data_IF_151511718405
#
_entry.id   IF_151511718405
#
_cell.length_a   1.000
_cell.length_b   1.000
_cell.length_c   1.000
_cell.angle_alpha   90.00
_cell.angle_beta   90.00
_cell.angle_gamma   90.00
#
_symmetry.space_group_name_H-M   'P 1'
#
loop_
_entity.id
_entity.type
_entity.pdbx_description
1 polymer ?
#
# COMPACT_ATOMS: atom_id res chain seq x y z
N UNK A 1 -33.84 16.00 32.12
CA UNK A 1 -34.56 16.32 31.08
C UNK A 1 -33.73 15.82 30.00
N UNK A 2 -34.15 14.88 28.84
CA UNK A 2 -32.94 14.09 27.95
C UNK A 2 -32.51 15.11 27.13
N UNK A 3 -31.39 14.80 26.93
CA UNK A 3 -30.79 15.30 25.75
C UNK A 3 -31.43 14.11 24.71
N UNK A 4 -31.70 14.75 23.73
CA UNK A 4 -32.03 13.93 22.62
C UNK A 4 -30.45 13.70 21.62
N UNK A 5 -30.66 12.78 21.30
CA UNK A 5 -29.61 11.78 20.47
C UNK A 5 -29.79 11.90 18.96
N UNK A 6 -28.71 12.28 18.26
CA UNK A 6 -28.67 12.61 16.85
C UNK A 6 -28.08 10.83 16.76
N UNK A 7 -29.05 10.73 16.00
CA UNK A 7 -29.42 8.73 15.95
C UNK A 7 -30.11 8.63 13.93
N UNK A 8 -29.63 9.97 12.99
CA UNK A 8 -29.83 10.00 11.91
C UNK A 8 -29.36 10.15 10.61
N UNK A 9 -28.01 9.68 10.60
CA UNK A 9 -27.53 10.07 9.52
C UNK A 9 -26.71 9.23 8.60
N UNK A 10 -26.06 7.97 8.94
CA UNK A 10 -25.38 6.87 9.02
C UNK A 10 -26.18 6.23 7.27
N UNK A 11 -27.33 5.65 7.69
CA UNK A 11 -28.10 4.47 7.01
C UNK A 11 -28.55 5.21 5.40
N UNK A 12 -28.27 6.32 5.51
CA UNK A 12 -28.60 6.96 3.61
C UNK A 12 -27.72 7.23 2.81
N UNK A 13 -26.64 7.54 3.72
CA UNK A 13 -25.56 7.40 2.96
C UNK A 13 -24.85 6.95 2.04
N UNK A 14 -24.25 5.51 2.91
CA UNK A 14 -24.21 4.15 2.22
C UNK A 14 -24.91 3.83 0.95
N UNK A 15 -26.24 3.99 1.48
CA UNK A 15 -27.15 3.37 0.13
C UNK A 15 -27.05 4.15 -1.17
N UNK A 16 -26.29 5.30 -1.20
CA UNK A 16 -26.57 6.63 -1.90
C UNK A 16 -24.90 6.10 -2.64
N UNK A 17 -24.02 5.66 -1.61
CA UNK A 17 -22.33 5.37 -2.19
C UNK A 17 -22.37 3.99 -3.27
N UNK A 18 -23.53 2.89 -2.19
CA UNK A 18 -23.74 1.88 -3.10
C UNK A 18 -24.25 1.94 -4.32
N UNK A 19 -25.38 3.02 -4.89
CA UNK A 19 -25.86 3.24 -6.00
C UNK A 19 -24.89 3.69 -6.86
N UNK A 20 -24.23 4.68 -6.36
CA UNK A 20 -22.78 5.11 -7.18
C UNK A 20 -21.87 4.46 -7.96
N UNK A 21 -21.72 2.97 -6.90
CA UNK A 21 -20.68 2.21 -7.20
C UNK A 21 -21.30 1.27 -8.41
N UNK A 22 -22.55 0.87 -8.13
CA UNK A 22 -23.23 0.10 -9.09
C UNK A 22 -23.80 0.25 -10.70
N UNK A 23 -23.63 1.97 -10.62
CA UNK A 23 -24.57 2.56 -11.65
C UNK A 23 -23.19 2.94 -13.02
N UNK A 24 -22.01 3.22 -12.25
CA UNK A 24 -20.63 4.06 -12.99
C UNK A 24 -20.18 2.78 -13.78
N UNK A 25 -20.80 2.08 -14.60
CA UNK A 25 -19.26 0.47 -14.50
C UNK A 25 -19.40 0.81 -15.77
N UNK A 26 -18.63 1.13 -16.70
CA UNK A 26 -18.20 1.15 -18.05
C UNK A 26 -17.23 0.51 -18.63
N UNK A 27 -16.54 -0.67 -17.76
CA UNK A 27 -15.18 -1.47 -17.99
C UNK A 27 -14.83 -1.93 -19.11
N UNK A 28 -16.11 -2.02 -20.38
CA UNK A 28 -15.75 -1.94 -21.99
C UNK A 28 -14.93 -0.63 -22.74
N UNK A 29 -14.75 -0.04 -22.30
CA UNK A 29 -14.53 1.39 -22.87
C UNK A 29 -13.29 1.91 -22.02
N UNK A 30 -12.65 1.40 -21.46
CA UNK A 30 -11.35 2.04 -20.53
C UNK A 30 -10.52 0.94 -20.90
N UNK A 31 -8.98 1.45 -21.26
CA UNK A 31 -7.46 0.53 -21.25
C UNK A 31 -6.57 0.98 -19.48
N UNK A 32 -6.53 -0.53 -18.83
CA UNK A 32 -5.62 0.48 -18.05
C UNK A 32 -5.99 -0.65 -16.74
N UNK A 33 -6.30 -0.24 -15.62
CA UNK A 33 -6.85 -1.10 -14.11
C UNK A 33 -8.26 -1.30 -14.23
N UNK A 34 -9.07 -1.95 -13.39
CA UNK A 34 -10.03 -2.03 -13.80
C UNK A 34 -11.00 -1.02 -12.72
N UNK A 35 -12.03 -0.55 -13.24
CA UNK A 35 -12.55 0.34 -11.89
C UNK A 35 -13.53 -0.92 -11.57
N UNK A 36 -12.82 -0.38 -9.80
CA UNK A 36 -13.59 -0.90 -8.73
C UNK A 36 -14.44 -0.09 -8.70
N UNK A 37 -15.47 -0.80 -7.62
CA UNK A 37 -16.25 -0.20 -6.42
C UNK A 37 -15.15 1.27 -6.55
N UNK A 38 -16.24 2.26 -6.36
CA UNK A 38 -15.38 3.60 -5.74
C UNK A 38 -15.48 2.98 -4.37
N UNK A 39 -14.12 3.79 -3.50
CA UNK A 39 -14.33 2.85 -2.02
C UNK A 39 -15.00 3.15 -1.18
N UNK A 40 -16.51 3.61 -1.88
CA UNK A 40 -17.76 3.69 -1.04
C UNK A 40 -18.53 2.62 -0.75
N UNK A 41 -18.65 1.53 -1.39
CA UNK A 41 -19.38 0.43 -1.55
C UNK A 41 -18.46 -1.10 -1.49
N UNK A 42 -19.56 -1.82 -0.34
CA UNK A 42 -19.23 -2.81 -0.13
C UNK A 42 -19.67 -3.95 -0.89
N UNK A 43 -20.64 -3.91 -2.00
CA UNK A 43 -21.63 -4.70 -2.41
C UNK A 43 -21.05 -5.16 -4.35
N UNK A 44 -20.23 -5.99 -4.67
CA UNK A 44 -19.98 -6.50 -6.19
C UNK A 44 -21.09 -7.35 -6.34
N UNK A 45 -22.05 -7.01 -7.28
CA UNK A 45 -22.50 -8.33 -8.00
C UNK A 45 -23.00 -7.61 -9.55
N UNK A 46 -22.86 -6.72 -10.05
CA UNK A 46 -22.44 -6.77 -11.74
C UNK A 46 -22.01 -7.91 -12.38
N UNK A 47 -23.37 -8.67 -12.17
CA UNK A 47 -23.00 -9.83 -13.01
C UNK A 47 -22.31 -9.50 -15.03
N UNK A 48 -21.24 -10.39 -14.88
CA UNK A 48 -21.04 -10.08 -16.39
C UNK A 48 -21.92 -11.54 -16.76
N UNK A 49 -22.80 -11.08 -18.22
CA UNK A 49 -23.12 -12.02 -18.97
C UNK A 49 -22.80 -12.55 -19.83
N UNK A 50 -20.98 -12.69 -19.73
CA UNK A 50 -20.35 -13.18 -20.88
C UNK A 50 -20.16 -14.67 -20.61
N UNK A 51 -20.38 -15.05 -21.86
CA UNK A 51 -20.34 -17.08 -21.73
C UNK A 51 -18.94 -17.03 -22.22
N UNK A 52 -18.12 -17.62 -21.19
CA UNK A 52 -16.51 -18.26 -21.71
C UNK A 52 -16.75 -19.53 -21.95
N UNK A 53 -16.20 -19.49 -22.92
CA UNK A 53 -16.33 -21.09 -23.58
C UNK A 53 -14.89 -21.12 -23.67
N UNK A 54 -14.46 -22.48 -22.97
CA UNK A 54 -12.64 -23.19 -22.86
C UNK A 54 -12.91 -23.81 -24.15
N UNK A 55 -11.73 -23.12 -24.55
CA UNK A 55 -11.08 -24.20 -25.92
C UNK A 55 -9.49 -24.33 -25.34
N UNK A 56 -9.08 -25.79 -25.26
CA UNK A 56 -8.08 -26.24 -24.80
C UNK A 56 -7.29 -26.60 -25.59
N UNK A 57 -5.83 -25.90 -25.69
CA UNK A 57 -4.62 -25.60 -26.49
C UNK A 57 -4.66 -26.42 -27.58
N UNK A 58 -5.00 -27.74 -27.33
CA UNK A 58 -5.09 -28.71 -28.27
C UNK A 58 -6.21 -28.98 -29.21
N UNK A 59 -7.25 -27.63 -28.64
CA UNK A 59 -8.05 -28.07 -29.46
C UNK A 59 -8.70 -26.30 -30.25
N UNK A 60 -7.42 -25.55 -30.59
CA UNK A 60 -7.77 -24.27 -30.66
C UNK A 60 -8.33 -24.39 -32.21
N UNK A 61 -9.42 -23.90 -32.86
CA UNK A 61 -9.61 -24.17 -34.58
C UNK A 61 -8.20 -23.45 -35.11
N UNK A 62 -7.91 -23.78 -36.43
CA UNK A 62 -6.89 -22.94 -37.13
C UNK A 62 -7.01 -21.70 -37.79
N UNK A 63 -7.95 -20.94 -37.13
CA UNK A 63 -8.84 -20.04 -37.50
C UNK A 63 -8.46 -19.01 -36.61
N UNK A 64 -8.11 -19.15 -35.76
CA UNK A 64 -7.48 -18.32 -34.49
C UNK A 64 -6.14 -18.34 -34.15
N UNK A 65 -5.39 -16.99 -33.84
CA UNK A 65 -3.80 -17.39 -33.74
C UNK A 65 -4.27 -16.92 -32.22
N UNK A 66 -2.88 -17.60 -30.83
CA UNK A 66 -3.19 -17.65 -30.07
C UNK A 66 -2.87 -16.13 -29.37
N UNK A 67 -2.61 -15.27 -30.15
CA UNK A 67 -2.57 -14.09 -29.68
C UNK A 67 -3.66 -13.18 -29.53
N UNK A 68 -5.04 -14.10 -30.50
CA UNK A 68 -6.43 -13.41 -30.26
C UNK A 68 -7.26 -13.60 -28.93
N UNK A 69 -6.64 -14.55 -27.76
CA UNK A 69 -6.96 -15.57 -27.18
C UNK A 69 -6.89 -15.29 -26.05
N UNK A 70 -7.66 -15.01 -25.02
CA UNK A 70 -7.41 -14.71 -23.64
C UNK A 70 -6.97 -16.45 -23.10
N UNK A 71 -5.69 -16.23 -22.43
CA UNK A 71 -5.27 -16.97 -21.42
C UNK A 71 -6.18 -17.09 -20.14
N UNK A 72 -7.27 -18.23 -19.56
CA UNK A 72 -7.52 -18.34 -18.45
C UNK A 72 -6.62 -19.30 -17.44
N UNK A 73 -5.75 -18.82 -16.71
CA UNK A 73 -4.87 -19.68 -15.76
C UNK A 73 -5.68 -20.59 -15.42
N UNK A 74 -4.93 -21.96 -15.50
CA UNK A 74 -5.64 -23.14 -14.16
C UNK A 74 -4.75 -23.04 -13.36
N UNK A 75 -5.07 -23.59 -12.05
CA UNK A 75 -4.75 -24.14 -10.62
C UNK A 75 -3.09 -24.10 -10.82
N UNK A 76 -2.92 -24.86 -12.22
CA UNK A 76 -1.44 -25.52 -11.99
C UNK A 76 -0.75 -24.52 -12.95
N UNK A 77 -1.13 -23.47 -13.25
CA UNK A 77 -0.79 -22.73 -14.97
C UNK A 77 1.06 -22.42 -14.24
N UNK A 78 1.84 -21.81 -14.91
CA UNK A 78 3.38 -21.99 -14.94
C UNK A 78 3.54 -20.49 -15.74
N UNK A 79 2.75 -19.95 -16.45
CA UNK A 79 3.13 -19.00 -17.61
C UNK A 79 3.11 -17.95 -16.53
N UNK A 80 4.54 -17.32 -16.95
CA UNK A 80 5.21 -15.98 -16.03
C UNK A 80 5.16 -14.64 -16.41
N UNK A 81 4.01 -14.68 -17.50
CA UNK A 81 3.92 -12.79 -18.32
C UNK A 81 2.70 -12.48 -17.27
N UNK A 82 1.76 -13.64 -16.34
CA UNK A 82 1.39 -12.27 -15.35
C UNK A 82 0.72 -13.49 -14.25
N UNK A 83 0.51 -12.43 -12.88
CA UNK A 83 -0.14 -13.68 -11.69
C UNK A 83 -1.43 -14.38 -11.97
N UNK A 84 -1.63 -15.09 -11.71
CA UNK A 84 -2.58 -16.48 -11.63
C UNK A 84 -3.94 -15.69 -10.50
N UNK A 85 -4.70 -15.55 -11.02
CA UNK A 85 -5.88 -14.64 -9.97
C UNK A 85 -6.04 -16.49 -8.53
N UNK A 86 -6.08 -17.22 -9.38
CA UNK A 86 -5.99 -18.34 -8.13
C UNK A 86 -5.42 -17.85 -6.65
N UNK A 87 -3.77 -17.16 -6.96
CA UNK A 87 -2.84 -17.34 -5.96
C UNK A 87 -2.91 -15.73 -5.00
N UNK A 88 -3.51 -14.96 -6.20
CA UNK A 88 -3.91 -13.54 -5.64
C UNK A 88 -4.69 -12.51 -6.20
N UNK A 89 -6.04 -11.73 -5.40
CA UNK A 89 -7.39 -11.49 -5.95
C UNK A 89 -6.72 -10.52 -6.64
N UNK A 90 -7.48 -9.91 -7.04
CA UNK A 90 -7.85 -8.40 -8.19
C UNK A 90 -7.64 -7.39 -7.25
N UNK A 91 -8.71 -7.33 -6.65
CA UNK A 91 -8.56 -6.51 -5.13
C UNK A 91 -7.58 -6.45 -4.48
N UNK A 92 -6.72 -7.55 -4.15
CA UNK A 92 -5.35 -7.63 -2.90
C UNK A 92 -4.08 -7.34 -4.71
N UNK A 93 -4.47 -6.49 -6.03
CA UNK A 93 -4.02 -5.97 -7.06
C UNK A 93 -4.22 -4.60 -7.01
N UNK A 94 -5.41 -4.07 -6.44
CA UNK A 94 -5.87 -3.12 -7.13
C UNK A 94 -4.52 -2.02 -6.99
N UNK A 95 -4.28 -1.58 -7.92
CA UNK A 95 -3.21 -0.01 -8.02
C UNK A 95 -2.66 -0.39 -8.41
N UNK A 96 -1.67 -1.64 -8.57
CA UNK A 96 -0.47 -2.03 -8.98
C UNK A 96 0.30 -1.16 -9.85
N UNK A 97 -0.22 -1.09 -10.66
CA UNK A 97 -0.06 -0.18 -12.07
C UNK A 97 -0.29 0.94 -12.18
N UNK A 98 -0.86 1.69 -11.43
CA UNK A 98 -1.01 3.07 -11.16
C UNK A 98 0.23 3.59 -10.68
N UNK A 99 0.45 4.44 -11.62
CA UNK A 99 1.68 5.58 -11.32
C UNK A 99 1.46 6.52 -11.10
N UNK A 100 2.11 7.23 -10.30
CA UNK A 100 2.31 8.84 -9.65
C UNK A 100 3.29 9.50 -9.86
N UNK A 101 3.85 10.69 -10.42
CA UNK A 101 4.77 11.59 -10.33
C UNK A 101 4.87 12.53 -9.28
N UNK A 102 6.19 12.82 -8.95
CA UNK A 102 6.56 14.22 -8.41
C UNK A 102 7.46 15.31 -9.17
N UNK A 103 6.66 16.16 -9.57
CA UNK A 103 6.98 17.03 -10.46
C UNK A 103 7.95 18.57 -10.22
N UNK A 104 8.53 19.26 -10.56
CA UNK A 104 9.06 20.59 -10.50
C UNK A 104 7.79 21.42 -10.72
N UNK A 105 7.95 22.16 -9.95
CA UNK A 105 7.02 23.35 -9.98
C UNK A 105 7.50 24.28 -11.42
N UNK A 106 8.67 24.38 -11.86
CA UNK A 106 9.12 25.21 -12.65
C UNK A 106 8.51 24.53 -14.30
N UNK A 107 8.00 23.15 -14.33
CA UNK A 107 7.38 22.35 -15.43
C UNK A 107 6.18 22.66 -15.64
N UNK A 108 5.28 23.28 -14.37
CA UNK A 108 3.85 23.78 -14.46
C UNK A 108 3.69 24.92 -15.20
N UNK A 109 2.59 24.57 -16.36
CA UNK A 109 2.36 25.66 -17.62
C UNK A 109 0.85 26.63 -16.17
N UNK A 110 2.00 27.96 -16.66
CA UNK A 110 1.27 29.14 -15.84
C UNK A 110 1.22 29.35 -14.29
N UNK A 111 2.48 28.37 -14.21
CA UNK A 111 3.08 28.32 -12.64
C UNK A 111 1.84 27.68 -11.22
N UNK A 112 2.67 26.82 -11.20
CA UNK A 112 1.74 25.69 -9.71
C UNK A 112 0.94 26.79 -8.87
N UNK A 113 -0.72 25.97 -8.82
CA UNK A 113 -1.62 26.78 -7.95
C UNK A 113 -2.03 25.28 -7.05
N UNK A 114 -2.19 25.71 -5.93
CA UNK A 114 -3.23 24.71 -5.24
C UNK A 114 -4.55 24.48 -5.95
N UNK A 115 -4.68 23.13 -6.52
CA UNK A 115 -6.34 22.93 -7.31
C UNK A 115 -7.10 21.99 -6.34
N UNK A 116 -6.94 22.27 -4.77
CA UNK A 116 -7.79 21.14 -3.97
C UNK A 116 -7.62 19.74 -3.83
N UNK A 117 -6.49 19.25 -5.01
CA UNK A 117 -6.12 18.14 -4.56
C UNK A 117 -4.56 17.75 -3.84
N UNK A 118 -4.17 19.07 -3.81
CA UNK A 118 -2.36 19.13 -3.20
C UNK A 118 -2.88 18.44 -2.02
N UNK A 119 -1.26 18.17 -1.34
CA UNK A 119 -0.85 17.99 -0.28
C UNK A 119 -0.63 19.29 0.61
N UNK A 120 -0.42 19.76 1.90
CA UNK A 120 -0.19 20.11 2.41
C UNK A 120 1.55 20.50 2.40
N UNK A 121 2.13 19.73 2.25
CA UNK A 121 3.77 20.28 2.13
C UNK A 121 3.95 20.77 0.53
N UNK A 122 2.82 20.59 -0.35
CA UNK A 122 3.19 21.09 -1.71
C UNK A 122 3.24 22.65 -1.92
N UNK A 123 2.50 22.70 -0.94
CA UNK A 123 2.81 24.98 -0.87
C UNK A 123 3.60 24.87 -0.36
N UNK A 124 5.00 24.26 0.58
CA UNK A 124 6.23 25.10 0.48
C UNK A 124 7.15 24.38 -0.05
N UNK A 125 7.53 23.10 -0.60
CA UNK A 125 7.99 22.59 -1.27
C UNK A 125 8.63 23.23 -3.18
N UNK A 126 9.35 22.84 -3.44
CA UNK A 126 9.53 23.18 -5.14
C UNK A 126 8.89 21.85 -6.03
N UNK A 127 8.34 21.08 -5.53
CA UNK A 127 7.49 20.13 -6.11
C UNK A 127 6.28 19.62 -5.56
N UNK A 128 5.46 18.98 -6.52
CA UNK A 128 4.19 18.57 -5.98
C UNK A 128 3.35 17.41 -7.18
N UNK A 129 2.58 16.74 -6.30
CA UNK A 129 2.18 15.57 -7.24
C UNK A 129 1.56 15.86 -8.20
N UNK A 130 1.60 14.98 -9.43
CA UNK A 130 1.38 15.15 -11.17
C UNK A 130 0.19 14.27 -10.45
N UNK A 131 -0.52 14.12 -11.77
CA UNK A 131 -1.56 12.84 -12.13
C UNK A 131 -1.12 11.57 -11.88
N UNK A 132 -2.10 10.40 -12.07
CA UNK A 132 -1.99 9.71 -12.30
C UNK A 132 -2.38 8.47 -13.73
N UNK A 133 -1.41 7.29 -13.61
CA UNK A 133 -1.67 6.83 -14.96
C UNK A 133 -1.57 5.29 -14.58
N UNK A 134 -2.19 4.48 -15.61
CA UNK A 134 -2.51 2.73 -15.24
C UNK A 134 -1.59 2.33 -15.87
N UNK A 135 -0.10 1.84 -15.79
CA UNK A 135 1.10 1.33 -16.20
C UNK A 135 1.63 2.69 -17.31
N UNK A 136 3.06 1.83 -17.46
CA UNK A 136 4.11 2.74 -17.68
C UNK A 136 4.78 2.22 -18.76
N UNK A 137 5.11 2.28 -20.07
CA UNK A 137 5.78 1.82 -20.77
C UNK A 137 7.41 2.59 -20.88
N UNK A 138 8.65 2.18 -20.36
CA UNK A 138 9.54 2.62 -20.79
C UNK A 138 10.33 3.65 -21.77
N UNK A 139 9.43 3.25 -23.04
CA UNK A 139 9.68 3.89 -24.23
C UNK A 139 8.32 5.01 -24.53
N UNK A 140 7.53 5.66 -23.64
CA UNK A 140 6.25 6.00 -23.35
C UNK A 140 6.42 7.03 -22.60
N UNK A 141 5.67 8.44 -23.24
CA UNK A 141 5.42 9.64 -22.59
C UNK A 141 4.03 9.00 -22.41
N UNK A 142 3.63 9.15 -20.17
CA UNK A 142 2.11 8.41 -19.95
C UNK A 142 1.60 9.99 -19.92
N UNK A 143 -0.26 9.59 -20.42
CA UNK A 143 -0.81 10.65 -20.26
C UNK A 143 -0.98 10.29 -18.83
N UNK A 144 -1.22 11.66 -17.95
CA UNK A 144 -2.25 11.67 -16.49
C UNK A 144 -3.18 12.39 -16.58
N UNK A 145 -3.72 11.66 -15.36
CA UNK A 145 -5.12 12.79 -14.75
C UNK A 145 -5.48 12.31 -13.48
N UNK A 146 -5.66 13.86 -12.91
CA UNK A 146 -5.94 15.05 -13.79
C UNK A 146 -4.76 15.59 -14.22
N UNK A 147 -4.23 16.50 -14.98
CA UNK A 147 -2.96 16.96 -15.31
C UNK A 147 -3.01 18.02 -14.59
N UNK A 148 -2.45 18.07 -13.30
CA UNK A 148 -2.25 18.63 -12.43
C UNK A 148 -1.03 19.96 -12.83
N UNK A 149 -1.03 21.07 -12.00
CA UNK A 149 -0.39 22.04 -12.58
C UNK A 149 -0.06 22.27 -14.27
N UNK A 150 -1.44 21.61 -15.16
CA UNK A 150 -1.42 21.83 -16.77
C UNK A 150 -0.37 21.15 -17.67
N UNK A 151 0.46 19.88 -16.70
CA UNK A 151 1.22 18.86 -16.98
C UNK A 151 0.94 17.61 -17.08
N UNK A 152 0.04 17.24 -18.54
CA UNK A 152 -0.60 15.98 -19.30
C UNK A 152 0.69 14.97 -19.56
N UNK A 153 1.76 15.17 -20.02
CA UNK A 153 2.59 14.10 -20.30
C UNK A 153 3.73 14.34 -19.44
N UNK A 154 4.14 13.74 -18.20
CA UNK A 154 5.05 14.12 -17.18
C UNK A 154 6.21 13.74 -18.29
N UNK A 155 7.54 14.60 -18.02
CA UNK A 155 8.57 13.75 -18.62
C UNK A 155 9.44 12.53 -17.48
N UNK A 156 9.39 11.48 -17.78
CA UNK A 156 9.90 10.79 -16.93
C UNK A 156 10.90 9.80 -16.81
N UNK A 157 11.45 9.17 -16.00
CA UNK A 157 12.82 8.10 -16.68
C UNK A 157 13.27 7.87 -15.14
N UNK A 158 13.46 6.43 -14.97
CA UNK A 158 14.51 6.30 -13.73
C UNK A 158 15.74 6.69 -13.60
N UNK A 159 16.51 6.80 -14.67
CA UNK A 159 18.05 7.56 -15.00
C UNK A 159 17.95 8.54 -16.19
N UNK A 160 18.77 9.27 -16.02
CA UNK A 160 18.62 10.31 -16.78
C UNK A 160 19.96 9.95 -17.79
N UNK A 161 19.52 9.57 -19.27
CA UNK A 161 20.36 9.48 -20.03
C UNK A 161 20.94 10.27 -20.90
N UNK A 162 20.88 11.47 -20.86
CA UNK A 162 21.48 12.95 -21.56
C UNK A 162 21.85 13.64 -20.45
N UNK A 163 22.74 13.90 -19.52
CA UNK A 163 23.10 14.77 -18.60
C UNK A 163 23.63 16.12 -18.87
N UNK A 164 23.67 15.97 -20.09
CA UNK A 164 24.92 16.86 -20.60
C UNK A 164 23.72 17.82 -21.09
N UNK A 165 22.43 17.87 -21.60
CA UNK A 165 21.12 18.62 -22.29
C UNK A 165 19.89 18.34 -21.86
N UNK A 166 19.72 17.65 -20.11
CA UNK A 166 18.63 17.97 -19.37
C UNK A 166 19.12 18.57 -18.07
N UNK A 167 18.29 18.52 -17.51
CA UNK A 167 18.01 19.22 -15.69
C UNK A 167 17.37 17.95 -14.99
N UNK A 168 17.99 17.62 -14.34
CA UNK A 168 16.98 16.65 -13.60
C UNK A 168 15.93 17.07 -12.95
N UNK A 169 15.49 18.53 -12.75
CA UNK A 169 14.12 19.16 -12.41
C UNK A 169 13.58 18.92 -13.97
N UNK A 170 13.13 18.48 -14.79
CA UNK A 170 12.65 18.53 -16.45
C UNK A 170 12.34 16.97 -15.83
N UNK A 171 12.78 16.04 -15.07
CA UNK A 171 12.53 14.72 -15.12
C UNK A 171 11.02 14.62 -14.28
N UNK A 172 10.06 14.31 -13.89
CA UNK A 172 9.38 14.14 -12.74
C UNK A 172 9.64 12.48 -12.44
N UNK A 173 9.85 12.12 -10.67
CA UNK A 173 10.11 10.76 -10.53
C UNK A 173 8.83 10.14 -10.38
N UNK A 174 8.89 9.31 -11.26
CA UNK A 174 7.90 7.70 -11.27
C UNK A 174 7.74 6.96 -9.88
N UNK A 175 6.67 7.05 -9.60
CA UNK A 175 6.35 6.32 -8.22
C UNK A 175 4.89 5.74 -8.04
N UNK A 176 4.32 4.40 -7.55
CA UNK A 176 3.45 3.82 -6.75
C UNK A 176 2.70 5.03 -6.28
N UNK A 177 1.81 5.71 -5.84
CA UNK A 177 1.11 6.16 -4.90
C UNK A 177 1.24 5.27 -3.57
N UNK A 178 1.11 3.90 -3.41
CA UNK A 178 1.64 3.28 -2.24
C UNK A 178 3.02 3.48 -1.75
N UNK A 179 4.15 3.23 -2.64
CA UNK A 179 5.67 3.54 -1.93
C UNK A 179 5.36 5.28 -1.64
N UNK A 180 4.79 5.76 -2.16
CA UNK A 180 4.67 7.11 -1.62
C UNK A 180 4.21 7.68 -0.36
N UNK A 181 3.12 6.70 0.01
CA UNK A 181 2.90 6.67 1.44
C UNK A 181 3.13 6.28 2.50
N UNK A 182 4.12 5.15 2.23
CA UNK A 182 5.33 4.48 2.91
C UNK A 182 6.44 5.30 3.70
N UNK A 183 6.66 6.16 2.28
CA UNK A 183 8.14 7.11 2.34
C UNK A 183 7.23 7.96 3.21
N UNK A 184 5.94 8.49 3.44
CA UNK A 184 5.42 9.75 3.99
C UNK A 184 5.67 9.41 5.16
N UNK A 185 5.18 8.25 5.41
CA UNK A 185 5.20 8.11 7.35
C UNK A 185 6.32 7.33 7.67
N UNK A 186 7.16 6.90 7.19
CA UNK A 186 8.72 6.78 7.53
C UNK A 186 9.52 8.33 7.65
N UNK A 187 9.38 9.18 6.28
CA UNK A 187 9.86 10.26 7.07
C UNK A 187 9.22 11.48 8.02
N UNK A 188 7.88 10.91 8.07
CA UNK A 188 7.04 11.58 9.25
C UNK A 188 7.83 11.25 10.62
N UNK A 189 8.24 9.67 10.68
CA UNK A 189 8.94 9.42 12.01
C UNK A 189 10.53 9.70 11.85
N UNK A 190 11.17 10.01 10.82
CA UNK A 190 12.36 10.61 11.24
C UNK A 190 12.81 12.21 11.53
N UNK A 191 11.49 12.64 10.29
CA UNK A 191 11.72 13.72 10.23
C UNK A 191 11.24 14.80 10.76
N UNK A 192 9.97 14.45 11.43
CA UNK A 192 9.13 15.21 12.05
C UNK A 192 7.89 15.97 10.50
N UNK A 193 8.68 15.69 9.40
CA UNK A 193 7.35 16.11 7.95
C UNK A 193 8.32 15.29 6.84
N UNK A 194 7.03 15.76 5.92
CA UNK A 194 7.76 14.64 4.46
C UNK A 194 8.41 15.63 4.02
N UNK A 195 9.54 14.74 3.92
CA UNK A 195 11.03 15.87 3.50
C UNK A 195 11.06 15.18 1.65
N UNK A 196 10.26 16.35 1.03
CA UNK A 196 10.62 15.98 -0.14
C UNK A 196 11.55 16.78 -0.94
N UNK A 197 12.14 18.03 -0.31
CA UNK A 197 13.18 18.40 -0.66
C UNK A 197 14.56 17.22 -0.44
N UNK A 198 14.76 16.97 0.29
CA UNK A 198 15.51 15.68 0.50
C UNK A 198 15.65 14.69 -0.26
N UNK A 199 14.20 13.88 -0.42
CA UNK A 199 14.30 13.01 -1.11
C UNK A 199 14.66 13.26 -2.88
N UNK A 200 14.71 14.67 -2.98
CA UNK A 200 14.76 14.89 -4.64
C UNK A 200 15.91 15.36 -4.65
N UNK A 201 17.26 15.76 -3.49
CA UNK A 201 18.13 15.72 -3.48
C UNK A 201 19.11 14.60 -3.94
N UNK A 202 18.50 13.50 -3.23
CA UNK A 202 18.82 12.24 -2.93
C UNK A 202 18.79 11.61 -4.77
N UNK A 203 17.00 11.52 -5.18
CA UNK A 203 17.00 11.31 -6.78
C UNK A 203 18.33 12.16 -7.71
N UNK A 204 18.24 13.34 -7.51
CA UNK A 204 19.06 13.72 -8.55
C UNK A 204 20.73 13.72 -8.18
N UNK A 205 21.10 13.34 -7.09
CA UNK A 205 22.58 12.82 -6.97
C UNK A 205 22.51 11.41 -7.08
N UNK A 206 22.11 10.53 -7.30
CA UNK A 206 22.07 9.24 -8.03
C UNK A 206 20.87 9.14 -9.03
N UNK A 207 20.91 9.90 -10.18
CA UNK A 207 19.98 10.00 -11.04
C UNK A 207 20.71 9.42 -12.60
N UNK A 208 21.41 7.93 -12.09
CA UNK A 208 22.28 7.65 -13.72
C UNK A 208 22.32 6.47 -13.30
N UNK A 209 22.94 5.89 -14.40
CA UNK A 209 22.52 4.35 -14.15
C UNK A 209 23.24 3.42 -13.45
N UNK A 210 24.47 3.72 -12.58
CA UNK A 210 25.54 3.45 -11.66
C UNK A 210 24.23 3.32 -10.45
N UNK A 211 23.54 4.52 -10.35
CA UNK A 211 23.03 4.85 -8.94
C UNK A 211 21.55 4.41 -9.08
N UNK A 212 21.09 4.11 -10.11
CA UNK A 212 19.94 3.22 -10.03
C UNK A 212 20.12 1.44 -9.88
N UNK A 213 21.62 0.93 -10.51
CA UNK A 213 21.40 -0.54 -10.01
C UNK A 213 22.33 -0.58 -9.80
N UNK A 214 22.82 0.22 -8.33
CA UNK A 214 23.34 -0.23 -7.35
C UNK A 214 22.48 0.10 -5.99
N UNK A 215 21.20 0.38 -6.45
CA UNK A 215 20.23 0.68 -5.30
C UNK A 215 20.01 -1.31 -4.32
N UNK A 216 19.96 -1.20 -3.56
CA UNK A 216 19.95 -2.28 -2.45
C UNK A 216 18.37 -2.93 -2.84
N UNK A 217 18.01 -3.28 -3.65
CA UNK A 217 16.33 -3.29 -3.27
C UNK A 217 16.12 -4.57 -2.37
N UNK A 218 14.88 -4.59 -2.22
CA UNK A 218 14.78 -5.76 -1.22
C UNK A 218 13.48 -6.74 -1.63
N UNK A 219 13.76 -8.08 -0.89
CA UNK A 219 12.60 -9.01 -1.56
C UNK A 219 13.25 -9.46 -2.91
N UNK A 220 12.55 -10.27 -3.36
CA UNK A 220 12.92 -11.17 -4.94
C UNK A 220 12.62 -9.88 -6.40
N UNK A 221 12.53 -8.80 -5.94
CA UNK A 221 12.64 -7.13 -7.23
C UNK A 221 13.81 -7.75 -7.89
N UNK A 222 14.98 -8.03 -7.81
CA UNK A 222 16.53 -8.50 -8.43
C UNK A 222 16.40 -9.84 -9.24
N UNK A 223 15.53 -10.59 -8.62
CA UNK A 223 15.01 -12.05 -9.73
C UNK A 223 13.99 -11.53 -10.66
N UNK A 224 13.14 -10.73 -10.45
CA UNK A 224 12.09 -10.45 -11.26
C UNK A 224 12.02 -9.00 -11.98
N UNK A 225 13.31 -8.53 -12.28
CA UNK A 225 13.14 -7.41 -13.26
C UNK A 225 14.00 -7.73 -14.45
N UNK A 226 13.07 -7.99 -15.19
CA UNK A 226 14.04 -8.12 -16.46
C UNK A 226 13.17 -7.42 -17.90
N UNK A 227 13.64 -7.64 -18.89
CA UNK A 227 12.78 -6.65 -20.10
C UNK A 227 11.58 -6.54 -19.70
N UNK A 228 11.24 -7.79 -19.47
CA UNK A 228 9.22 -7.69 -18.78
C UNK A 228 9.39 -8.53 -17.34
N UNK A 229 7.98 -8.15 -16.48
CA UNK A 229 8.37 -8.51 -15.08
C UNK A 229 8.08 -9.77 -15.43
N UNK A 230 8.88 -10.50 -14.47
CA UNK A 230 8.37 -12.13 -14.40
C UNK A 230 7.58 -11.94 -13.04
N UNK A 231 6.29 -13.14 -13.64
CA UNK A 231 5.30 -13.55 -12.24
C UNK A 231 5.61 -14.46 -11.94
N UNK A 232 7.44 -14.70 -11.27
CA UNK A 232 7.37 -16.02 -10.52
C UNK A 232 6.29 -17.06 -9.34
N UNK A 233 5.66 -17.88 -9.50
CA UNK A 233 4.90 -18.20 -8.61
C UNK A 233 5.32 -18.05 -6.95
N UNK A 234 4.74 -17.57 -5.82
CA UNK A 234 5.30 -17.16 -4.77
C UNK A 234 5.46 -16.05 -4.60
N UNK A 235 6.09 -14.96 -5.55
CA UNK A 235 6.35 -13.20 -5.74
C UNK A 235 4.71 -12.64 -5.57
N UNK A 236 3.52 -13.25 -5.45
CA UNK A 236 2.45 -12.77 -5.96
C UNK A 236 2.52 -11.26 -4.92
N UNK A 237 2.92 -11.69 -4.15
CA UNK A 237 3.09 -10.03 -2.35
C UNK A 237 3.51 -9.19 -3.30
N UNK A 238 4.62 -9.45 -4.38
CA UNK A 238 4.80 -7.50 -4.75
C UNK A 238 4.03 -6.90 -5.89
N UNK A 239 2.91 -7.80 -6.36
CA UNK A 239 2.06 -7.10 -6.77
C UNK A 239 0.66 -6.37 -5.73
N UNK A 240 0.58 -6.95 -4.67
CA UNK A 240 -0.14 -6.79 -3.30
C UNK A 240 -0.36 -5.88 -2.60
N UNK A 241 -1.07 -4.33 -2.80
CA UNK A 241 -1.33 -3.58 -2.14
C UNK A 241 -0.98 -3.78 -1.13
N UNK A 242 -0.39 -2.26 -0.41
CA UNK A 242 0.42 -2.80 0.96
C UNK A 242 -0.42 -2.50 2.30
N UNK A 243 -1.17 -1.52 1.51
CA UNK A 243 -2.01 -0.60 2.23
C UNK A 243 -3.38 -1.24 2.31
N UNK A 244 -3.63 -2.55 1.84
CA UNK A 244 -4.80 -3.29 1.76
C UNK A 244 -4.48 -4.69 2.03
N UNK A 245 -5.09 -5.03 3.04
CA UNK A 245 -4.20 -6.92 3.68
C UNK A 245 -5.89 -7.01 4.28
N UNK A 246 -6.45 -7.74 3.34
CA UNK A 246 -8.11 -8.45 3.91
C UNK A 246 -7.88 -9.32 5.02
N UNK A 247 -6.71 -9.91 5.40
CA UNK A 247 -6.74 -10.86 6.14
C UNK A 247 -6.04 -10.59 7.64
N UNK A 248 -5.53 -9.54 7.96
CA UNK A 248 -5.20 -8.71 9.02
C UNK A 248 -5.96 -7.48 9.76
N UNK A 249 -7.10 -7.13 9.40
CA UNK A 249 -7.89 -6.83 10.41
C UNK A 249 -8.49 -7.92 10.98
N UNK A 250 -8.61 -9.37 10.82
CA UNK A 250 -8.84 -10.48 11.32
C UNK A 250 -8.16 -11.01 12.83
N UNK A 251 -6.94 -11.00 12.25
CA UNK A 251 -5.80 -11.32 12.95
C UNK A 251 -5.57 -10.09 14.45
N UNK A 252 -5.98 -8.97 13.76
CA UNK A 252 -5.54 -8.14 14.88
C UNK A 252 -6.68 -7.60 16.10
N UNK A 253 -8.02 -8.00 15.31
CA UNK A 253 -9.50 -8.14 16.05
C UNK A 253 -9.19 -9.44 17.04
N UNK A 254 -8.71 -10.46 16.69
CA UNK A 254 -8.44 -11.86 17.33
C UNK A 254 -7.58 -11.53 18.77
N UNK A 255 -6.94 -10.25 18.60
CA UNK A 255 -5.83 -10.26 19.82
C UNK A 255 -6.71 -9.00 20.65
N UNK A 256 -7.22 -8.70 20.65
CA UNK A 256 -8.00 -7.27 21.80
C UNK A 256 -8.43 -8.20 22.28
N UNK A 257 -7.97 -7.90 23.79
CA UNK A 257 -8.85 -7.94 24.92
C UNK A 257 -10.35 -8.93 25.43
N UNK A 258 -11.14 -8.58 24.75
CA UNK A 258 -12.72 -8.75 24.43
C UNK A 258 -12.68 -10.41 24.13
N UNK A 259 -11.09 -11.03 23.41
CA UNK A 259 -11.13 -12.38 23.85
C UNK A 259 -10.92 -13.32 24.27
N UNK A 260 -10.44 -12.92 25.39
CA UNK A 260 -9.52 -13.96 26.11
C UNK A 260 -10.43 -15.13 26.94
N UNK A 261 -10.69 -16.21 25.87
CA UNK A 261 -10.34 -17.62 26.41
C UNK A 261 -9.31 -18.71 25.54
N UNK A 262 -8.73 -19.11 26.08
CA UNK A 262 -8.52 -20.11 24.89
C UNK A 262 -6.50 -19.90 25.06
N UNK A 263 -5.88 -19.23 25.54
CA UNK A 263 -4.37 -19.84 25.37
C UNK A 263 -4.19 -21.12 25.61
N UNK A 264 -3.56 -22.02 24.21
CA UNK A 264 -3.43 -23.23 23.91
C UNK A 264 -2.07 -23.69 24.80
N UNK A 265 -2.35 -24.72 26.38
CA UNK A 265 -1.37 -24.77 26.65
C UNK A 265 -0.73 -25.81 26.27
N UNK A 266 0.65 -25.01 26.29
CA UNK A 266 1.76 -26.18 25.94
C UNK A 266 1.67 -27.29 26.16
N UNK A 267 2.12 -28.08 25.94
CA UNK A 267 1.82 -29.88 26.08
C UNK A 267 3.55 -30.09 26.64
N UNK A 268 3.59 -30.46 27.93
CA UNK A 268 5.01 -30.45 28.74
C UNK A 268 5.26 -31.84 28.03
N UNK A 269 6.51 -32.34 27.75
CA UNK A 269 7.23 -33.46 27.93
C UNK A 269 8.74 -33.05 27.80
N UNK A 270 9.46 -33.42 28.84
CA UNK A 270 10.42 -34.38 29.13
C UNK A 270 11.92 -33.89 30.04
N UNK A 271 11.95 -34.96 30.88
CA UNK A 271 12.42 -34.96 32.01
C UNK A 271 14.39 -34.64 31.87
N UNK A 272 14.55 -34.05 32.72
CA UNK A 272 15.99 -33.81 33.12
C UNK A 272 17.06 -34.33 32.87
N UNK A 273 18.01 -33.61 32.84
CA UNK A 273 19.90 -33.21 32.39
C UNK A 273 20.15 -31.95 32.64
N UNK A 274 20.79 -31.64 33.61
CA UNK A 274 21.88 -30.58 33.95
C UNK A 274 21.25 -28.91 33.55
N UNK A 275 20.25 -28.84 33.82
CA UNK A 275 19.93 -27.35 33.60
C UNK A 275 19.83 -26.28 34.49
N UNK A 276 21.20 -25.28 34.22
CA UNK A 276 20.71 -24.26 34.76
C UNK A 276 19.61 -23.57 35.21
N UNK A 277 19.61 -23.46 36.59
CA UNK A 277 18.32 -22.77 37.64
C UNK A 277 18.35 -21.24 37.46
N UNK A 278 17.49 -21.20 36.52
CA UNK A 278 17.21 -20.29 36.25
C UNK A 278 15.69 -19.53 36.90
N UNK A 279 15.03 -20.38 37.57
CA UNK A 279 13.52 -20.06 38.10
C UNK A 279 13.70 -19.68 39.30
N UNK A 280 14.63 -19.03 39.76
CA UNK A 280 14.89 -19.19 41.22
C UNK A 280 15.10 -17.37 40.98
N UNK A 281 15.23 -17.02 39.96
CA UNK A 281 15.96 -15.68 39.51
C UNK A 281 14.46 -14.70 39.36
N UNK A 282 14.24 -13.43 39.82
CA UNK A 282 13.77 -12.44 40.03
C UNK A 282 13.03 -12.14 38.37
N UNK A 283 11.96 -11.58 38.57
CA UNK A 283 11.69 -11.22 37.33
C UNK A 283 12.19 -10.42 36.75
N UNK A 284 12.79 -9.08 37.35
CA UNK A 284 13.60 -8.15 36.91
C UNK A 284 14.65 -9.03 35.85
N UNK A 285 15.29 -9.92 36.39
CA UNK A 285 16.48 -10.64 35.90
C UNK A 285 15.95 -11.62 34.70
N UNK A 286 14.78 -12.00 34.58
CA UNK A 286 14.27 -12.85 33.76
C UNK A 286 14.51 -11.99 32.60
N UNK A 287 13.69 -10.45 32.48
CA UNK A 287 13.53 -9.51 31.59
C UNK A 287 14.57 -8.86 31.09
N UNK A 288 15.85 -8.82 31.96
CA UNK A 288 16.58 -8.43 31.33
C UNK A 288 17.59 -9.63 30.85
N UNK A 289 17.63 -10.67 31.01
CA UNK A 289 18.07 -11.65 30.17
C UNK A 289 17.56 -11.53 29.03
N UNK A 290 15.84 -11.65 28.52
CA UNK A 290 15.25 -11.62 27.61
C UNK A 290 15.42 -10.24 26.60
N UNK A 291 15.95 -9.08 27.23
CA UNK A 291 16.39 -7.87 26.27
C UNK A 291 17.09 -8.05 25.64
N UNK A 292 18.66 -8.08 26.23
CA UNK A 292 19.68 -8.89 25.24
C UNK A 292 19.63 -10.08 24.66
N UNK A 293 18.64 -10.99 24.02
CA UNK A 293 18.49 -11.95 23.15
C UNK A 293 17.55 -11.43 22.02
N UNK A 294 17.69 -11.42 20.74
CA UNK A 294 17.18 -11.36 19.65
C UNK A 294 15.97 -12.58 19.59
N UNK A 295 14.89 -13.00 18.73
CA UNK A 295 13.72 -13.42 19.02
C UNK A 295 14.06 -15.26 18.72
N UNK A 296 14.94 -15.30 17.78
CA UNK A 296 15.13 -16.77 17.81
C UNK A 296 16.12 -17.35 18.72
N UNK A 297 17.10 -16.38 19.86
CA UNK A 297 17.03 -17.22 20.90
C UNK A 297 16.05 -17.22 22.39
N UNK A 298 15.15 -15.93 22.07
CA UNK A 298 14.08 -15.83 22.94
C UNK A 298 13.07 -17.08 22.67
N UNK A 299 12.76 -18.09 21.39
CA UNK A 299 12.12 -19.13 21.57
C UNK A 299 13.10 -20.20 21.76
N UNK A 300 14.55 -20.16 21.22
CA UNK A 300 15.26 -20.67 21.73
C UNK A 300 15.35 -21.01 23.90
N UNK A 301 15.05 -20.05 24.21
CA UNK A 301 15.00 -19.93 25.50
C UNK A 301 13.88 -20.67 26.19
N UNK A 302 13.06 -20.17 25.93
CA UNK A 302 11.46 -20.56 25.98
C UNK A 302 11.53 -21.85 25.92
N UNK A 303 11.97 -22.92 25.32
CA UNK A 303 12.37 -24.29 24.78
C UNK A 303 13.09 -24.99 26.51
N UNK A 304 14.49 -24.21 26.27
CA UNK A 304 15.56 -24.61 26.95
C UNK A 304 15.20 -24.87 28.74
N UNK A 305 14.00 -23.80 28.95
CA UNK A 305 13.45 -23.22 30.35
C UNK A 305 12.21 -22.81 30.62
N UNK A 306 11.22 -23.23 31.55
CA UNK A 306 9.76 -22.85 31.58
C UNK A 306 10.32 -21.61 32.15
N UNK A 307 11.66 -20.99 33.13
CA UNK A 307 10.90 -19.67 33.39
C UNK A 307 10.70 -18.71 32.86
N UNK A 308 10.93 -18.86 31.26
CA UNK A 308 10.58 -17.81 30.43
C UNK A 308 9.46 -17.97 29.14
N UNK A 309 8.50 -19.07 29.95
CA UNK A 309 7.61 -19.53 29.25
C UNK A 309 6.32 -18.22 29.47
N UNK A 310 6.31 -18.08 30.65
CA UNK A 310 5.23 -17.31 30.41
C UNK A 310 5.66 -15.84 30.32
N UNK A 311 6.61 -14.81 29.72
CA UNK A 311 6.80 -13.70 29.07
C UNK A 311 5.66 -12.43 29.67
N UNK A 312 6.03 -11.39 29.70
CA UNK A 312 4.65 -10.33 30.00
C UNK A 312 4.77 -9.77 29.04
N UNK A 313 3.78 -9.05 28.89
CA UNK A 313 2.91 -8.82 27.27
C UNK A 313 3.95 -7.53 26.92
N UNK A 314 4.19 -7.06 27.55
CA UNK A 314 5.65 -5.43 27.52
C UNK A 314 6.46 -6.56 26.23
N UNK A 315 7.10 -7.51 26.47
CA UNK A 315 8.37 -8.14 25.55
C UNK A 315 7.65 -8.47 24.25
N UNK A 316 6.24 -8.81 24.38
CA UNK A 316 5.82 -9.19 23.07
C UNK A 316 5.65 -7.49 22.40
N UNK A 317 5.35 -6.77 22.84
CA UNK A 317 4.96 -5.61 22.09
C UNK A 317 6.29 -4.96 21.36
N UNK A 318 7.22 -5.10 22.55
CA UNK A 318 8.99 -4.52 22.10
C UNK A 318 9.34 -5.84 20.73
N UNK A 319 9.51 -6.93 20.69
CA UNK A 319 9.06 -7.60 19.82
C UNK A 319 8.74 -7.52 18.68
N UNK A 320 7.31 -7.05 18.32
CA UNK A 320 6.54 -6.44 17.15
C UNK A 320 7.15 -4.95 17.04
N UNK A 321 7.15 -4.21 17.88
CA UNK A 321 7.99 -2.78 17.44
C UNK A 321 9.35 -2.87 16.63
N UNK A 322 10.43 -3.93 17.15
CA UNK A 322 11.52 -4.06 16.46
C UNK A 322 11.74 -4.79 15.23
N UNK A 323 10.62 -6.37 15.21
CA UNK A 323 11.11 -6.87 14.06
C UNK A 323 9.99 -7.08 12.90
N UNK A 324 8.53 -5.68 13.66
CA UNK A 324 7.88 -5.41 12.35
C UNK A 324 7.51 -4.31 12.29
N UNK A 325 8.78 -3.19 12.24
CA UNK A 325 8.35 -1.47 12.14
C UNK A 325 7.30 -1.02 10.88
N UNK A 326 7.32 -1.78 10.38
CA UNK A 326 6.14 -2.01 9.03
C UNK A 326 5.00 -2.28 9.67
N UNK A 327 4.69 -2.19 10.91
CA UNK A 327 3.27 -2.70 11.49
C UNK A 327 2.48 -1.56 12.10
N UNK A 328 2.51 -0.23 11.40
CA UNK A 328 2.29 0.86 11.81
C UNK A 328 0.60 1.08 12.67
N UNK A 329 0.12 -0.06 12.91
CA UNK A 329 -1.25 -0.52 13.38
C UNK A 329 -0.61 -0.24 15.00
N UNK A 330 0.85 -0.97 15.20
CA UNK A 330 1.16 -1.22 16.53
C UNK A 330 1.86 -0.16 17.28
N UNK A 331 1.89 1.08 16.24
CA UNK A 331 3.15 2.13 16.27
C UNK A 331 2.05 2.87 18.06
N UNK A 332 2.55 3.28 18.70
CA UNK A 332 2.36 4.39 19.62
C UNK A 332 1.45 5.78 19.02
N UNK A 333 0.46 6.40 20.42
CA UNK A 333 -0.45 7.53 19.74
C UNK A 333 0.61 8.50 19.66
N UNK A 334 0.78 9.59 18.80
CA UNK A 334 1.13 10.19 17.97
C UNK A 334 2.61 10.30 17.76
N UNK A 335 2.95 9.10 17.72
CA UNK A 335 4.45 8.93 16.82
C UNK A 335 4.79 9.23 15.77
N UNK A 336 3.86 9.14 14.70
CA UNK A 336 3.46 9.54 13.32
C UNK A 336 2.04 9.84 13.05
N UNK A 337 1.68 10.99 13.03
CA UNK A 337 0.27 11.22 12.50
C UNK A 337 0.25 11.00 11.09
N UNK A 338 0.00 10.11 10.33
CA UNK A 338 -0.65 10.10 9.09
C UNK A 338 -1.86 9.35 8.73
N UNK A 339 -2.61 10.10 7.50
CA UNK A 339 -3.62 9.78 6.49
C UNK A 339 -3.04 9.31 5.34
N UNK A 340 -3.36 8.61 4.67
CA UNK A 340 -3.00 8.28 3.53
C UNK A 340 -3.89 9.14 2.58
N UNK A 341 -2.84 9.18 1.75
CA UNK A 341 -3.54 10.58 -0.04
C UNK A 341 -4.56 9.45 -0.17
N UNK A 342 -5.14 10.50 -0.78
CA UNK A 342 -6.29 9.49 -1.85
C UNK A 342 -6.05 8.89 -3.17
N UNK A 343 -4.65 9.16 -3.30
CA UNK A 343 -4.61 8.99 -4.58
C UNK A 343 -3.79 7.62 -4.21
N UNK A 344 -3.55 7.03 -2.90
CA UNK A 344 -3.36 5.60 -2.65
C UNK A 344 -4.64 4.44 -2.59
N UNK A 345 -6.04 5.06 -3.24
CA UNK A 345 -7.12 4.39 -3.45
C UNK A 345 -7.73 5.06 -4.80
N UNK A 346 -7.09 5.03 -5.59
CA UNK A 346 -7.48 5.64 -6.40
C UNK A 346 -6.58 4.90 -8.05
N UNK A 347 -7.31 4.67 -9.13
CA UNK A 347 -6.78 4.21 -10.05
C UNK A 347 -7.24 5.41 -11.32
N UNK A 348 -5.69 5.37 -12.22
CA UNK A 348 -6.13 6.67 -13.45
C UNK A 348 -7.77 6.22 -14.01
N UNK A 349 -7.92 5.17 -14.22
CA UNK A 349 -9.48 5.24 -14.96
C UNK A 349 -10.76 5.34 -13.71
N UNK A 350 -10.35 5.08 -12.28
CA UNK A 350 -11.52 5.95 -11.59
C UNK A 350 -11.48 7.59 -11.20
N UNK A 351 -9.92 7.81 -11.80
CA UNK A 351 -9.93 9.40 -11.35
C UNK A 351 -10.77 10.21 -12.39
N UNK A 352 -10.36 9.36 -13.64
CA UNK A 352 -10.78 9.34 -15.41
C UNK A 352 -12.36 9.74 -15.27
N UNK A 353 -13.36 8.32 -15.09
CA UNK A 353 -14.56 8.28 -14.69
C UNK A 353 -15.74 9.50 -13.50
N UNK A 354 -14.87 9.75 -12.62
CA UNK A 354 -15.25 10.40 -11.61
C UNK A 354 -14.64 11.96 -11.68
N UNK A 355 -13.74 12.70 -13.20
CA UNK A 355 -13.82 13.91 -13.50
C UNK A 355 -14.77 13.66 -14.66
N UNK A 356 -15.06 12.71 -15.44
CA UNK A 356 -16.38 12.71 -16.18
C UNK A 356 -17.41 13.02 -16.01
N UNK A 357 -18.15 12.16 -14.69
CA UNK A 357 -19.03 12.58 -14.07
C UNK A 357 -19.18 13.63 -13.38
N UNK A 358 -18.33 14.08 -12.74
CA UNK A 358 -18.23 15.59 -11.88
C UNK A 358 -18.72 16.46 -13.18
N UNK A 359 -18.27 16.42 -14.07
CA UNK A 359 -18.31 17.63 -14.88
C UNK A 359 -19.97 17.25 -15.84
N UNK A 360 -20.24 15.97 -15.91
CA UNK A 360 -21.79 15.72 -16.24
C UNK A 360 -22.87 16.34 -15.35
N UNK A 361 -22.72 16.17 -14.15
CA UNK A 361 -23.43 16.63 -12.98
C UNK A 361 -23.27 18.35 -13.05
N UNK A 362 -22.18 18.41 -13.04
CA UNK A 362 -21.74 20.14 -13.10
C UNK A 362 -22.77 20.89 -14.25
N UNK A 363 -23.18 20.67 -15.34
CA UNK A 363 -23.79 20.82 -16.49
C UNK A 363 -24.65 20.82 -16.50
N UNK A 364 -25.52 19.86 -15.73
CA UNK A 364 -26.84 19.47 -15.08
C UNK A 364 -27.73 20.42 -14.04
N UNK A 365 -26.76 20.72 -12.88
CA UNK A 365 -26.79 21.37 -12.07
C UNK A 365 -26.97 22.57 -12.39
N UNK A 366 -26.00 23.47 -13.39
CA UNK A 366 -25.90 24.61 -13.72
C UNK A 366 -27.43 24.65 -15.02
N UNK A 367 -27.61 23.67 -15.86
CA UNK A 367 -29.36 23.89 -16.71
C UNK A 367 -30.51 24.06 -15.33
N UNK A 368 -30.50 23.17 -13.96
CA UNK A 368 -31.23 23.13 -13.06
C UNK A 368 -31.50 24.47 -12.35
N UNK A 369 -30.09 25.37 -12.35
CA UNK A 369 -29.83 26.73 -12.04
C UNK A 369 -29.63 26.55 -10.24
N UNK A 370 -28.99 24.99 -10.27
CA UNK A 370 -28.85 24.88 -9.00
C UNK A 370 -27.18 25.23 -8.28
N UNK A 371 -27.37 25.58 -7.05
CA UNK A 371 -25.56 26.46 -7.31
C UNK A 371 -25.11 24.78 -7.03
N UNK A 372 -23.80 24.95 -7.77
CA UNK A 372 -23.25 24.20 -7.95
C UNK A 372 -22.02 23.29 -7.09
N UNK A 373 -21.65 24.67 -6.57
CA UNK A 373 -20.35 24.46 -5.11
C UNK A 373 -21.32 23.98 -3.82
N UNK A 374 -20.21 23.08 -3.72
CA UNK A 374 -20.85 21.85 -2.14
C UNK A 374 -21.59 20.77 -2.66
N UNK A 375 -22.30 20.95 -3.75
CA UNK A 375 -23.65 19.80 -3.84
C UNK A 375 -22.65 18.92 -4.80
N UNK A 376 -21.34 19.15 -5.74
CA UNK A 376 -21.12 18.27 -6.12
C UNK A 376 -20.09 17.64 -5.80
N UNK A 377 -19.37 17.97 -4.21
CA UNK A 377 -18.65 17.34 -3.27
C UNK A 377 -19.57 16.27 -2.63
N UNK A 378 -20.63 16.81 -2.52
CA UNK A 378 -22.14 15.76 -1.58
C UNK A 378 -22.69 14.83 -2.69
N UNK A 379 -22.40 15.21 -3.76
CA UNK A 379 -22.78 13.85 -4.63
C UNK A 379 -22.00 12.99 -5.49
N UNK A 380 -20.50 13.81 -5.51
CA UNK A 380 -19.83 13.03 -5.78
C UNK A 380 -18.04 13.33 -5.09
N UNK A 381 -18.29 12.55 -4.06
CA UNK A 381 -16.96 13.40 -3.02
C UNK A 381 -16.17 12.52 -3.31
N UNK A 382 -15.01 13.32 -3.74
CA UNK A 382 -13.75 12.41 -3.56
C UNK A 382 -13.59 11.24 -2.39
N UNK A 383 -12.50 10.59 -3.16
CA UNK A 383 -12.46 8.93 -2.27
C UNK A 383 -11.31 9.64 -0.92
N UNK A 384 -12.25 8.74 0.11
CA UNK A 384 -10.74 9.07 1.17
C UNK A 384 -10.48 8.22 1.84
N UNK A 385 -8.81 8.21 2.10
CA UNK A 385 -8.23 6.61 2.94
C UNK A 385 -8.94 6.60 3.74
N UNK A 386 -9.53 5.09 4.25
CA UNK A 386 -10.00 4.95 5.51
C UNK A 386 -8.64 5.36 6.23
N UNK A 387 -8.97 5.52 7.85
CA UNK A 387 -8.20 5.46 8.77
C UNK A 387 -7.12 4.46 8.58
N UNK A 388 -6.24 4.25 9.33
CA UNK A 388 -5.67 2.85 9.91
C UNK A 388 -6.65 2.48 11.27
N UNK A 389 -6.69 0.89 11.40
CA UNK A 389 -6.95 0.29 12.37
C UNK A 389 -5.81 0.95 13.64
N UNK A 390 -6.03 1.18 14.98
CA UNK A 390 -4.82 1.42 16.08
C UNK A 390 -5.09 0.30 17.32
N UNK A 391 -3.81 -0.48 17.59
CA UNK A 391 -4.18 -0.93 18.61
C UNK A 391 -3.56 -0.56 20.22
N UNK A 392 -4.45 -0.21 20.98
CA UNK A 392 -4.04 0.29 22.36
C UNK A 392 -3.19 -0.54 22.47
N UNK A 393 -1.89 -0.05 23.40
CA UNK A 393 -0.63 -0.58 24.30
C UNK A 393 -0.93 -1.39 25.08
N UNK A 394 -2.16 -1.19 26.08
CA UNK A 394 -2.63 -1.70 27.46
C UNK A 394 -3.48 -2.55 27.00
N UNK A 395 -4.52 -2.70 25.79
CA UNK A 395 -5.45 -3.50 26.05
C UNK A 395 -5.34 -5.03 24.74
N UNK A 396 -4.17 -4.87 24.03
CA UNK A 396 -3.40 -5.65 23.14
C UNK A 396 -2.47 -6.94 23.37
N UNK A 397 -3.54 -8.23 23.16
CA UNK A 397 -2.53 -9.13 23.47
C UNK A 397 -1.40 -9.24 22.48
N UNK A 398 -0.23 -8.78 22.49
CA UNK A 398 0.74 -8.32 21.71
C UNK A 398 1.83 -10.15 21.46
N UNK A 399 1.75 -10.74 22.05
CA UNK A 399 1.87 -12.41 21.90
C UNK A 399 0.84 -12.76 21.08
N UNK A 400 -0.23 -12.90 20.89
CA UNK A 400 -0.69 -13.30 19.81
C UNK A 400 -0.65 -12.55 18.77
N UNK A 401 -0.58 -11.58 18.71
CA UNK A 401 -0.34 -10.49 17.00
C UNK A 401 0.99 -11.04 16.64
N UNK A 402 2.41 -10.93 17.15
CA UNK A 402 3.55 -11.30 16.71
C UNK A 402 3.24 -12.77 16.56
N UNK A 403 2.87 -14.01 16.87
CA UNK A 403 2.27 -15.30 16.62
C UNK A 403 1.79 -15.39 15.27
N UNK A 404 0.45 -14.65 15.54
CA UNK A 404 -0.58 -14.84 14.11
C UNK A 404 0.34 -14.49 12.97
N UNK A 405 0.34 -13.43 12.74
CA UNK A 405 1.27 -13.16 11.56
C UNK A 405 2.58 -13.71 11.09
N UNK A 406 3.49 -14.11 12.13
CA UNK A 406 4.73 -15.16 11.85
C UNK A 406 3.88 -16.54 11.50
N UNK A 407 2.89 -16.61 12.38
CA UNK A 407 2.27 -18.00 11.26
C UNK A 407 1.49 -17.87 9.90
N UNK A 408 0.78 -16.84 9.79
CA UNK A 408 -0.16 -16.58 8.62
C UNK A 408 0.38 -15.53 7.52
N UNK A 409 2.10 -15.51 7.36
CA UNK A 409 2.70 -14.87 7.27
C UNK A 409 2.40 -15.06 5.19
N UNK A 410 2.48 -16.19 4.71
CA UNK A 410 1.99 -16.06 3.27
C UNK A 410 0.54 -15.82 2.61
N UNK A 411 -0.78 -15.86 4.07
CA UNK A 411 -1.74 -15.53 3.62
C UNK A 411 -1.79 -13.47 3.37
N UNK A 412 -0.75 -12.61 3.86
CA UNK A 412 -0.62 -11.37 4.66
C UNK A 412 0.19 -10.99 3.46
N UNK A 413 -0.25 -11.28 2.09
CA UNK A 413 0.40 -10.35 0.91
C UNK A 413 0.70 -9.03 1.31
N UNK A 414 -0.09 -8.46 1.02
CA UNK A 414 0.25 -6.75 1.38
C UNK A 414 0.82 -6.79 2.49
N UNK A 415 0.92 -7.53 3.45
CA UNK A 415 2.45 -7.09 4.51
C UNK A 415 3.44 -7.59 4.05
N UNK A 416 3.47 -8.48 3.39
CA UNK A 416 5.13 -8.78 3.16
C UNK A 416 5.34 -7.51 2.10
N UNK A 417 4.51 -7.18 1.20
CA UNK A 417 4.88 -6.27 0.34
C UNK A 417 5.41 -4.83 1.04
N UNK A 418 4.70 -4.59 1.81
CA UNK A 418 4.49 -3.88 3.26
C UNK A 418 5.57 -3.68 3.70
N UNK A 419 6.45 -4.30 4.09
CA UNK A 419 7.48 -4.98 4.68
C UNK A 419 8.93 -4.72 3.66
N UNK A 420 8.55 -5.26 2.46
CA UNK A 420 9.70 -5.19 1.32
C UNK A 420 9.81 -3.77 1.14
N UNK A 421 8.78 -2.90 0.71
CA UNK A 421 8.61 -1.28 0.37
C UNK A 421 9.04 -0.86 2.06
N UNK A 422 9.07 -0.80 3.00
CA UNK A 422 9.83 -0.55 3.85
C UNK A 422 11.35 -0.03 4.50
N UNK A 423 11.86 -1.55 3.84
CA UNK A 423 12.82 -1.71 3.59
C UNK A 423 13.82 -1.26 2.70
N UNK A 424 12.90 -0.60 1.45
CA UNK A 424 13.51 -0.16 0.44
C UNK A 424 13.38 1.64 0.82
N UNK A 425 12.43 2.26 1.52
CA UNK A 425 12.29 2.97 2.17
C UNK A 425 13.31 3.35 3.22
N UNK A 426 13.62 2.56 4.40
CA UNK A 426 14.80 2.73 4.89
C UNK A 426 16.12 3.37 4.35
N UNK A 427 16.68 2.38 3.25
CA UNK A 427 17.39 2.86 2.47
C UNK A 427 17.62 4.41 1.54
N UNK A 428 16.37 4.53 0.96
CA UNK A 428 16.27 6.35 1.17
C UNK A 428 16.66 7.12 2.24
N UNK A 429 15.73 7.16 3.06
CA UNK A 429 15.68 7.89 4.40
C UNK A 429 17.34 7.74 4.90
N UNK A 430 18.24 6.69 4.72
CA UNK A 430 19.33 6.64 4.72
C UNK A 430 20.52 7.57 3.76
N UNK A 431 20.02 7.40 2.91
CA UNK A 431 20.67 8.35 1.80
C UNK A 431 19.88 9.83 1.60
N UNK A 432 19.21 10.63 2.18
CA UNK A 432 19.09 11.40 2.18
C UNK A 432 19.52 12.26 3.34
N UNK A 433 19.89 11.01 4.64
CA UNK A 433 20.73 11.95 5.99
C UNK A 433 22.02 12.22 4.99
N UNK A 434 22.50 11.04 3.88
CA UNK A 434 24.16 11.35 4.02
C UNK A 434 24.19 12.33 3.33
N UNK A 435 22.94 12.46 2.16
CA UNK A 435 23.08 13.85 1.23
C UNK A 435 22.80 15.20 1.89
N UNK A 436 22.24 15.14 2.95
CA UNK A 436 21.60 16.74 3.88
C UNK A 436 22.93 17.04 4.36
N UNK A 437 24.03 16.21 4.73
CA UNK A 437 25.05 16.07 5.39
C UNK A 437 26.44 17.06 4.45
N UNK A 438 25.88 16.60 2.92
CA UNK A 438 26.76 17.29 2.03
C UNK A 438 26.61 18.41 1.38
#
# INVERSE_FOLDING_TARGET
>A
MSVDEDEGSTTTTDAYQDFLSSTLYPQNELYGEPIGNFGYSNTNTGTRNETIIHIAEEEIPAEYEPEELEHIPSLTCTEANAYSGHRIALEEMRGCRTVQFLVHKSCAKGGWKPDGLHEPWEISEDWFLGGVCDGLSRDGYPDVWPARGGVETPATDNMNFVPESTTADEFAMPFHPWCFDIFCRQSKAQFKHVNISGLMKWRNAEFTWDGFYSFPRAGDISSMEEQFWRHDRGSEYLAANPLYVPYLPSVLDAAREDNVDKSPGITKTREQGGRAKLEPLPLDIHLLIVEFLDPADITSLRIASTAFTKLPNSVWYRLVRDEMPWLWEAWDEGEAEHTPSPWTMMTANEVKLLLEQRKHYSEILAKERIPVNGMLDYLLPNPSARPDVKLSRGNTNWHQVYVQIKQNWDRLKGLRNRQRIWEDMEEVMRRIKRYEQE
#
